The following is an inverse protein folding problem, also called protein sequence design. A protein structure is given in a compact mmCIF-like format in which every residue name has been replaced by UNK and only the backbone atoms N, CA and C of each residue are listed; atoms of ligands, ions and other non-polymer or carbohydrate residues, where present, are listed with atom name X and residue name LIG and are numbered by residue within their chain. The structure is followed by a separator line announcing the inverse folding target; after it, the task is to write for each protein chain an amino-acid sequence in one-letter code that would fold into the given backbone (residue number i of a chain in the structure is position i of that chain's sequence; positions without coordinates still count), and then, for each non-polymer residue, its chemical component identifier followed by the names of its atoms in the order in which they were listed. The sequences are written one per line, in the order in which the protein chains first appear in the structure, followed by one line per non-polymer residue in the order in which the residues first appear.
data_IF_311380571360
#
_entry.id   IF_311380571360
#
_cell.length_a   1.000
_cell.length_b   1.000
_cell.length_c   1.000
_cell.angle_alpha   90.00
_cell.angle_beta   90.00
_cell.angle_gamma   90.00
#
_symmetry.space_group_name_H-M   'P 1'
#
loop_
_entity.id
_entity.type
_entity.pdbx_description
1 polymer ?
#
# COMPACT_ATOMS: atom_id res chain seq x y z
N UNK A 1 -11.38 8.81 42.48
CA UNK A 1 -12.21 8.72 41.01
C UNK A 1 -12.22 7.27 41.14
N UNK A 2 -13.29 6.65 40.32
CA UNK A 2 -12.91 4.66 40.99
C UNK A 2 -12.97 4.60 39.20
N UNK A 3 -11.63 3.85 38.78
CA UNK A 3 -11.86 2.89 37.45
C UNK A 3 -13.33 1.85 38.00
N UNK A 4 -13.94 2.25 37.18
CA UNK A 4 -14.89 0.83 36.84
C UNK A 4 -14.66 -0.19 35.55
N UNK A 5 -13.60 -1.45 35.97
CA UNK A 5 -13.62 -2.55 35.63
C UNK A 5 -15.18 -3.42 34.91
N UNK A 6 -15.53 -3.09 34.03
CA UNK A 6 -16.87 -3.46 33.83
C UNK A 6 -16.65 -5.38 32.99
N UNK A 7 -16.93 -5.73 33.67
CA UNK A 7 -17.00 -7.49 33.41
C UNK A 7 -17.78 -7.87 32.12
N UNK A 8 -17.03 -8.26 31.10
CA UNK A 8 -17.29 -9.60 30.01
C UNK A 8 -17.74 -10.89 30.02
N UNK A 9 -19.40 -10.71 30.48
CA UNK A 9 -20.08 -11.77 29.43
C UNK A 9 -19.73 -11.98 28.51
N UNK A 10 -19.17 -13.43 27.96
CA UNK A 10 -19.63 -13.63 26.52
C UNK A 10 -21.02 -14.32 26.64
N UNK A 11 -22.01 -14.03 25.72
CA UNK A 11 -22.63 -14.54 25.29
C UNK A 11 -22.34 -14.74 23.68
N UNK A 12 -23.25 -15.83 23.45
CA UNK A 12 -23.18 -16.64 21.99
C UNK A 12 -24.03 -16.21 20.89
N UNK A 13 -24.12 -15.94 20.31
CA UNK A 13 -24.26 -16.30 18.56
C UNK A 13 -25.21 -14.72 18.06
N UNK A 14 -24.34 -13.76 16.98
CA UNK A 14 -24.64 -13.86 16.15
C UNK A 14 -23.77 -13.37 14.86
N UNK A 15 -23.63 -13.62 14.13
CA UNK A 15 -22.88 -13.86 13.10
C UNK A 15 -23.06 -12.84 11.76
N UNK A 16 -23.04 -11.68 12.42
CA UNK A 16 -23.00 -10.05 11.21
C UNK A 16 -22.58 -9.21 12.31
N UNK A 17 -20.87 -8.82 12.65
CA UNK A 17 -20.43 -7.78 13.26
C UNK A 17 -20.16 -6.70 12.15
N UNK A 18 -20.94 -6.17 11.47
CA UNK A 18 -20.82 -5.49 10.46
C UNK A 18 -19.96 -4.31 10.88
N UNK A 19 -19.22 -4.03 11.23
CA UNK A 19 -18.11 -2.46 11.96
C UNK A 19 -18.88 -1.52 10.85
N UNK A 20 -19.90 -0.89 11.22
CA UNK A 20 -19.90 0.39 11.27
C UNK A 20 -18.95 1.36 11.51
N UNK A 21 -17.88 1.78 11.10
CA UNK A 21 -16.62 2.52 11.20
C UNK A 21 -17.63 3.95 11.47
N UNK A 22 -17.44 4.41 12.30
CA UNK A 22 -17.84 5.67 12.90
C UNK A 22 -17.03 6.79 12.14
N UNK A 23 -17.28 7.02 11.02
CA UNK A 23 -16.43 8.50 10.17
C UNK A 23 -16.53 9.44 11.58
N UNK A 24 -15.44 10.00 12.68
CA UNK A 24 -14.73 11.31 13.08
C UNK A 24 -14.57 11.88 12.23
N UNK A 25 -14.38 12.92 12.05
CA UNK A 25 -14.16 13.85 10.80
C UNK A 25 -12.93 14.41 10.84
N UNK A 26 -11.82 13.11 10.99
CA UNK A 26 -10.94 12.80 10.81
C UNK A 26 -10.32 12.87 9.43
N UNK A 27 -9.60 13.68 8.87
CA UNK A 27 -9.17 13.06 7.65
C UNK A 27 -8.47 12.32 7.59
N UNK A 28 -8.85 10.53 6.25
CA UNK A 28 -8.63 9.38 6.29
C UNK A 28 -6.73 9.84 6.48
N UNK A 29 -6.20 8.90 6.91
CA UNK A 29 -4.79 8.90 6.76
C UNK A 29 -4.27 8.48 5.37
N UNK A 30 -3.24 8.55 4.68
CA UNK A 30 -2.79 8.06 3.38
C UNK A 30 -2.01 7.28 3.88
N UNK A 31 -1.69 6.10 3.06
CA UNK A 31 -0.94 4.99 2.53
C UNK A 31 -0.54 4.46 1.25
N UNK A 32 0.80 4.50 1.32
CA UNK A 32 1.36 4.27 -0.27
C UNK A 32 1.98 2.63 -0.11
N UNK A 33 1.38 2.00 -0.80
CA UNK A 33 1.99 0.58 -0.48
C UNK A 33 2.67 0.21 -2.04
N UNK A 34 3.95 0.07 -2.37
CA UNK A 34 5.05 0.01 -3.31
C UNK A 34 5.07 -1.56 -3.61
N UNK A 35 5.17 -1.61 -4.96
CA UNK A 35 6.42 -2.79 -5.17
C UNK A 35 6.41 -2.58 -6.31
N UNK A 36 8.10 -3.67 -6.61
CA UNK A 36 8.57 -3.02 -8.13
C UNK A 36 7.59 -4.05 -9.54
N UNK A 37 6.97 -4.78 -9.01
CA UNK A 37 5.70 -5.34 -10.36
C UNK A 37 4.54 -5.49 -9.17
N UNK A 38 3.79 -5.55 -10.35
CA UNK A 38 2.50 -5.71 -10.30
C UNK A 38 2.37 -7.31 -9.55
N UNK A 39 2.64 -8.11 -10.11
CA UNK A 39 2.62 -9.58 -9.46
C UNK A 39 3.01 -9.56 -8.15
N UNK A 40 3.69 -8.62 -7.35
CA UNK A 40 3.54 -8.34 -6.10
C UNK A 40 2.19 -7.90 -5.20
N UNK A 41 1.90 -7.15 -6.07
CA UNK A 41 1.08 -6.57 -5.77
C UNK A 41 -0.83 -7.74 -6.04
N UNK A 42 -0.85 -8.30 -6.77
CA UNK A 42 -1.85 -8.94 -7.49
C UNK A 42 -1.71 -10.69 -6.07
N UNK A 43 -0.69 -10.98 -6.11
CA UNK A 43 -0.73 -12.57 -5.33
C UNK A 43 -0.44 -12.09 -3.62
N UNK A 44 0.27 -10.90 -3.36
CA UNK A 44 0.42 -10.90 -2.21
C UNK A 44 -0.15 -9.83 -1.48
N UNK A 45 0.26 -8.63 -1.49
CA UNK A 45 -0.53 -7.44 -1.33
C UNK A 45 -2.30 -7.32 -1.09
N UNK A 46 -3.12 -7.59 -2.02
CA UNK A 46 -3.84 -7.27 -2.21
C UNK A 46 -4.90 -7.56 -0.99
N UNK A 47 -4.60 -8.98 -0.42
CA UNK A 47 -5.08 -9.06 1.10
C UNK A 47 -4.84 -7.53 2.36
N UNK A 48 -3.39 -7.44 2.13
CA UNK A 48 -3.35 -6.09 3.22
C UNK A 48 -3.79 -4.97 2.90
N UNK A 49 -4.13 -4.55 1.28
CA UNK A 49 -4.72 -3.62 0.76
C UNK A 49 -6.09 -3.38 1.09
N UNK A 50 -6.91 -4.50 1.31
CA UNK A 50 -8.26 -4.67 1.48
C UNK A 50 -8.44 -4.12 3.35
N UNK A 51 -7.57 -5.14 4.08
CA UNK A 51 -7.52 -4.75 5.03
C UNK A 51 -7.19 -3.04 5.72
N UNK A 52 -5.97 -2.69 5.03
CA UNK A 52 -6.05 -1.18 4.96
C UNK A 52 -7.39 -0.12 4.74
N UNK A 53 -7.79 -0.91 3.57
CA UNK A 53 -9.41 -0.27 3.36
C UNK A 53 -10.28 0.01 4.37
N UNK A 54 -10.87 -1.55 5.31
CA UNK A 54 -11.23 -1.78 5.98
C UNK A 54 -11.07 -0.85 7.55
N UNK A 55 -9.82 -0.57 7.28
CA UNK A 55 -8.92 -0.04 8.90
C UNK A 55 -9.64 1.40 8.31
N UNK A 56 -9.99 2.23 7.65
CA UNK A 56 -10.18 3.28 7.04
C UNK A 56 -9.12 4.33 6.39
N UNK A 57 -8.13 3.79 6.01
CA UNK A 57 -7.02 4.26 5.52
C UNK A 57 -7.50 4.83 4.12
N UNK A 58 -6.57 5.65 3.60
CA UNK A 58 -6.68 5.85 1.76
C UNK A 58 -6.14 5.37 1.13
N UNK A 59 -6.05 4.00 0.50
CA UNK A 59 -4.60 3.35 0.47
C UNK A 59 -4.13 3.74 -1.35
N UNK A 60 -2.94 4.10 -1.60
CA UNK A 60 -2.30 4.08 -2.95
C UNK A 60 -1.44 3.10 -3.22
N UNK A 61 -1.42 2.58 -4.08
CA UNK A 61 -0.21 1.78 -4.67
C UNK A 61 0.23 2.22 -5.69
N UNK A 62 1.14 1.73 -6.46
CA UNK A 62 2.79 2.41 -6.82
C UNK A 62 3.72 1.03 -7.50
N UNK A 63 3.26 0.52 -8.75
CA UNK A 63 4.01 -0.59 -9.50
C UNK A 63 4.52 -0.96 -10.65
N UNK A 64 4.96 -0.96 -11.41
CA UNK A 64 5.10 -1.10 -12.60
C UNK A 64 4.31 -2.24 -13.02
N UNK A 65 3.05 -1.27 -13.71
CA UNK A 65 2.17 -2.45 -14.24
C UNK A 65 2.12 -3.49 -16.11
N UNK A 66 3.33 -2.47 -16.49
CA UNK A 66 3.94 -2.93 -18.23
C UNK A 66 4.74 -3.65 -17.99
N UNK A 67 6.30 -3.66 -17.34
CA UNK A 67 7.36 -4.31 -17.53
C UNK A 67 7.65 -5.41 -16.50
N UNK A 68 7.87 -6.24 -16.64
CA UNK A 68 8.91 -7.01 -15.31
C UNK A 68 7.65 -8.31 -14.57
N UNK A 69 6.43 -8.20 -14.90
CA UNK A 69 5.56 -9.08 -14.73
C UNK A 69 5.53 -10.19 -15.26
N UNK A 70 4.93 -11.03 -14.36
CA UNK A 70 4.97 -12.66 -15.28
C UNK A 70 3.59 -12.77 -15.27
N UNK A 71 2.59 -11.48 -15.26
CA UNK A 71 1.09 -10.96 -15.34
C UNK A 71 1.09 -10.93 -16.91
N UNK A 72 0.43 -11.57 -17.61
CA UNK A 72 -0.62 -11.43 -19.14
C UNK A 72 -0.94 -10.43 -18.86
N UNK A 73 -1.36 -9.36 -19.88
CA UNK A 73 -2.21 -7.98 -19.88
C UNK A 73 -3.71 -7.88 -19.44
N UNK A 74 -4.42 -9.32 -19.53
CA UNK A 74 -5.39 -9.66 -19.15
C UNK A 74 -5.64 -9.43 -17.31
N UNK A 75 -4.35 -10.06 -17.03
CA UNK A 75 -4.35 -9.77 -15.26
C UNK A 75 -3.86 -8.70 -14.43
N UNK A 76 -3.36 -7.91 -15.61
CA UNK A 76 -3.18 -6.38 -15.12
C UNK A 76 -4.16 -5.77 -15.38
N UNK A 77 -5.02 -5.77 -15.82
CA UNK A 77 -6.32 -4.84 -16.71
C UNK A 77 -7.19 -5.57 -15.08
N UNK A 78 -7.01 -6.77 -15.16
CA UNK A 78 -8.25 -7.44 -13.71
C UNK A 78 -7.87 -6.67 -12.39
N UNK A 79 -6.61 -6.95 -12.03
CA UNK A 79 -6.05 -6.11 -11.23
C UNK A 79 -6.28 -4.65 -10.99
N UNK A 80 -6.40 -3.74 -12.31
CA UNK A 80 -6.34 -2.37 -12.27
C UNK A 80 -8.10 -2.15 -11.73
N UNK A 81 -8.45 -3.30 -12.56
CA UNK A 81 -10.30 -3.08 -11.81
C UNK A 81 -10.43 -3.29 -10.58
N UNK A 82 -9.96 -4.68 -9.97
CA UNK A 82 -10.18 -5.11 -8.65
C UNK A 82 -9.75 -3.59 -7.22
N UNK A 83 -8.63 -2.94 -8.08
CA UNK A 83 -8.23 -1.26 -7.09
C UNK A 83 -8.86 -0.47 -7.24
N UNK A 84 -9.50 -0.23 -8.71
CA UNK A 84 -10.42 0.49 -8.55
C UNK A 84 -12.07 0.19 -7.91
N UNK A 85 -12.43 -0.86 -7.73
CA UNK A 85 -13.50 -1.92 -7.50
C UNK A 85 -13.64 -0.92 -5.75
N UNK A 86 -11.96 -1.07 -5.36
CA UNK A 86 -11.83 -1.23 -3.91
C UNK A 86 -11.43 0.18 -3.39
N UNK A 87 -11.64 1.08 -4.47
CA UNK A 87 -11.64 2.61 -4.31
C UNK A 87 -9.92 3.27 -4.03
N UNK A 88 -9.04 2.04 -4.65
CA UNK A 88 -7.94 2.09 -4.12
C UNK A 88 -6.69 3.42 -5.64
N UNK A 89 -6.45 4.09 -5.06
CA UNK A 89 -5.36 4.97 -6.24
C UNK A 89 -4.38 4.38 -6.41
N UNK A 90 -4.60 3.90 -7.56
CA UNK A 90 -2.77 3.80 -8.10
C UNK A 90 -2.15 4.41 -9.20
N UNK A 91 -0.76 3.37 -9.55
CA UNK A 91 0.14 4.84 -9.82
C UNK A 91 1.28 3.70 -11.09
N UNK A 92 1.16 4.62 -11.99
CA UNK A 92 2.76 4.02 -12.77
C UNK A 92 4.16 3.51 -11.94
N UNK A 93 4.69 2.39 -11.81
CA UNK A 93 5.98 3.78 -11.40
C UNK A 93 6.70 2.75 -11.96
N UNK A 94 7.63 2.95 -13.11
CA UNK A 94 8.69 2.44 -13.40
C UNK A 94 9.80 2.11 -13.22
N UNK A 95 10.01 1.07 -11.86
CA UNK A 95 11.32 0.91 -11.10
C UNK A 95 11.71 -0.29 -11.98
N UNK A 96 12.93 -0.57 -11.96
CA UNK A 96 13.81 -0.75 -12.95
C UNK A 96 14.10 -2.41 -11.94
N UNK A 97 14.09 -3.53 -13.05
CA UNK A 97 14.86 -4.81 -12.32
C UNK A 97 16.59 -4.74 -12.69
N UNK A 98 16.75 -4.19 -13.07
CA UNK A 98 18.47 -3.78 -13.01
C UNK A 98 18.96 -2.04 -12.18
N UNK A 99 19.53 -2.25 -11.15
CA UNK A 99 19.65 -1.25 -10.59
C UNK A 99 21.19 -0.48 -11.50
N UNK A 100 21.72 -0.97 -12.38
CA UNK A 100 22.60 -0.83 -13.24
C UNK A 100 22.24 0.17 -14.43
N UNK A 101 21.18 0.05 -14.57
CA UNK A 101 20.23 1.56 -14.98
C UNK A 101 20.72 2.38 -14.25
N UNK A 102 21.42 3.43 -14.08
CA UNK A 102 21.33 4.67 -13.46
C UNK A 102 19.92 5.73 -13.96
N UNK A 103 19.74 5.47 -15.14
CA UNK A 103 19.29 6.86 -15.99
C UNK A 103 17.48 6.10 -15.72
N UNK A 104 17.56 5.00 -15.28
CA UNK A 104 15.80 3.87 -15.11
C UNK A 104 15.27 4.50 -13.74
N UNK A 105 16.42 4.37 -12.88
CA UNK A 105 16.92 4.18 -11.43
C UNK A 105 16.38 5.93 -10.97
N UNK A 106 17.02 6.83 -11.84
CA UNK A 106 16.69 8.22 -11.33
C UNK A 106 15.04 8.32 -12.14
N UNK A 107 15.33 7.92 -13.11
CA UNK A 107 13.57 8.56 -13.59
C UNK A 107 12.59 7.83 -12.49
N UNK A 108 12.44 6.63 -12.05
CA UNK A 108 11.77 5.88 -10.88
C UNK A 108 11.83 6.74 -10.00
N UNK A 109 12.97 7.24 -9.34
CA UNK A 109 13.40 7.85 -7.77
C UNK A 109 12.31 9.19 -8.44
N UNK A 110 12.56 10.05 -9.15
CA UNK A 110 11.52 10.94 -9.62
C UNK A 110 10.31 11.27 -9.58
N UNK A 111 9.53 9.99 -10.13
CA UNK A 111 8.16 9.64 -10.19
C UNK A 111 7.83 9.75 -8.69
N UNK A 112 8.47 8.55 -7.90
CA UNK A 112 8.25 8.77 -6.13
C UNK A 112 8.39 10.29 -5.32
N UNK A 113 9.20 10.75 -5.76
CA UNK A 113 9.32 12.24 -5.41
C UNK A 113 8.21 13.52 -5.79
N UNK A 114 7.68 13.03 -7.18
CA UNK A 114 6.62 13.79 -7.57
C UNK A 114 5.55 13.75 -6.52
N UNK A 115 5.21 12.01 -6.50
CA UNK A 115 4.12 11.16 -5.64
C UNK A 115 4.19 12.04 -3.87
N UNK A 116 5.58 12.11 -3.44
CA UNK A 116 5.16 12.58 -2.00
C UNK A 116 5.46 14.17 -2.18
N UNK A 117 5.89 15.29 -3.16
CA UNK A 117 5.41 16.21 -3.20
C UNK A 117 4.04 16.21 -3.56
N UNK A 118 2.99 15.73 -3.95
CA UNK A 118 1.52 16.37 -4.32
C UNK A 118 0.55 15.12 -2.72
N UNK A 119 1.19 14.13 -2.35
CA UNK A 119 0.66 13.67 -1.03
C UNK A 119 1.25 13.71 -0.37
N UNK A 120 0.75 13.98 0.94
CA UNK A 120 1.27 13.55 2.51
C UNK A 120 0.82 12.54 3.02
N UNK A 121 1.78 11.10 2.85
CA UNK A 121 1.21 9.65 3.57
C UNK A 121 2.20 9.66 4.96
N UNK A 122 0.90 8.95 5.81
CA UNK A 122 1.02 8.34 6.85
C UNK A 122 2.48 7.74 7.17
N UNK A 123 2.48 6.51 6.02
CA UNK A 123 3.61 5.49 5.83
C UNK A 123 3.83 5.33 4.59
N UNK A 124 4.64 3.86 3.97
CA UNK A 124 4.93 3.54 2.77
C UNK A 124 5.43 2.53 3.34
N UNK A 125 4.52 1.51 2.35
CA UNK A 125 5.27 0.30 2.50
C UNK A 125 5.92 -0.40 1.08
N UNK A 126 7.01 -1.15 1.36
CA UNK A 126 7.48 -1.38 0.60
C UNK A 126 7.61 -2.83 0.11
N UNK A 127 7.00 -3.59 -0.60
CA UNK A 127 7.70 -5.11 -0.92
C UNK A 127 8.50 -5.13 -1.60
N UNK A 128 9.48 -5.64 -1.71
CA UNK A 128 10.84 -6.30 -2.79
C UNK A 128 10.80 -7.94 -2.91
N UNK A 129 10.36 -8.46 -4.10
CA UNK A 129 11.03 -9.96 -4.61
C UNK A 129 12.50 -9.52 -5.09
N UNK A 130 12.87 -8.37 -5.60
CA UNK A 130 14.26 -8.65 -6.29
C UNK A 130 15.28 -7.30 -5.94
N UNK A 131 15.37 -6.79 -4.53
CA UNK A 131 16.01 -5.60 -4.42
C UNK A 131 16.75 -6.89 -3.09
N UNK A 132 16.38 -7.64 -2.98
CA UNK A 132 17.21 -8.85 -1.81
C UNK A 132 18.41 -8.63 -1.93
N UNK A 133 19.14 -8.58 -3.16
CA UNK A 133 20.89 -8.67 -3.05
C UNK A 133 21.66 -7.72 -2.84
N UNK A 134 21.65 -6.30 -2.67
CA UNK A 134 21.45 -5.12 -2.59
C UNK A 134 21.52 -4.03 -1.04
N UNK A 135 20.63 -4.19 -0.47
CA UNK A 135 19.84 -3.24 0.30
C UNK A 135 19.02 -4.37 1.56
N UNK A 136 20.60 -4.14 2.25
CA UNK A 136 20.55 -4.99 3.83
C UNK A 136 20.21 -3.66 4.48
N UNK A 137 18.82 -4.51 5.39
CA UNK A 137 18.35 -3.66 6.61
C UNK A 137 18.49 -1.45 6.40
N UNK A 138 17.38 -1.04 6.06
CA UNK A 138 17.20 0.24 6.48
C UNK A 138 15.80 0.35 6.19
N UNK A 139 15.29 -0.13 7.42
CA UNK A 139 14.13 0.72 8.06
C UNK A 139 14.21 1.90 8.23
N UNK A 140 14.91 3.12 7.64
CA UNK A 140 15.35 4.05 8.03
C UNK A 140 13.63 5.25 8.06
N UNK A 141 13.40 5.46 9.37
CA UNK A 141 12.83 6.51 9.39
C UNK A 141 12.70 7.78 8.76
N UNK A 142 11.90 8.16 7.10
CA UNK A 142 11.81 9.42 6.89
C UNK A 142 11.39 10.37 8.01
N UNK A 143 12.50 11.03 8.60
CA UNK A 143 12.26 12.24 9.79
C UNK A 143 12.28 13.67 7.98
N UNK A 144 11.41 13.79 7.39
CA UNK A 144 11.29 14.99 7.39
C UNK A 144 11.37 16.18 8.54
N UNK A 145 12.67 16.48 8.25
CA UNK A 145 13.20 17.71 8.64
C UNK A 145 12.86 18.48 7.88
N UNK A 146 12.40 19.99 8.42
CA UNK A 146 11.72 21.50 8.09
C UNK A 146 12.94 22.02 7.24
#
# INVERSE_FOLDING_TARGET
MRRKSQEYTADSGNSDVFWEAKQDGKKRKKVLMLASVASMIDQFNLPNIDLLCQMGYEVHVACNFREGNTCSVKRVCKLQKKLRDMHVIWYQWDCPRDICALARCRKAYRQLLELFANHAFAWIHCHSSTLGNSIENKQEKVDFQK
#
